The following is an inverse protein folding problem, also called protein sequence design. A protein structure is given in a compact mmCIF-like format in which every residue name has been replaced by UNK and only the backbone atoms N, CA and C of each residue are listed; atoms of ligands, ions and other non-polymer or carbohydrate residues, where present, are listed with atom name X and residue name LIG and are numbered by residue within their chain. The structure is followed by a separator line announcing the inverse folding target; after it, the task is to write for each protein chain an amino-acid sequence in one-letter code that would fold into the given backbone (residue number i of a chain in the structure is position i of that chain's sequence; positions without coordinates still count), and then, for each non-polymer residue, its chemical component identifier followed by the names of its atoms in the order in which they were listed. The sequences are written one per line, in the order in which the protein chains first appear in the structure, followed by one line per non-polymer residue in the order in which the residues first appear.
data_IF_842667973035
#
_entry.id   IF_842667973035
#
_cell.length_a   1.000
_cell.length_b   1.000
_cell.length_c   1.000
_cell.angle_alpha   90.00
_cell.angle_beta   90.00
_cell.angle_gamma   90.00
#
_symmetry.space_group_name_H-M   'P 1'
#
loop_
_entity.id
_entity.type
_entity.pdbx_description
1 polymer ?
#
# COMPACT_ATOMS: atom_id res chain seq x y z
N UNK A 1 -6.55 -18.45 -65.58
CA UNK A 1 -8.24 -18.86 -64.82
C UNK A 1 -7.68 -19.47 -63.52
N UNK A 2 -7.33 -21.27 -64.00
CA UNK A 2 -6.79 -21.90 -62.76
C UNK A 2 -6.28 -21.58 -61.51
N UNK A 3 -5.17 -20.92 -61.93
CA UNK A 3 -4.24 -20.38 -60.58
C UNK A 3 -4.90 -19.18 -59.81
N UNK A 4 -6.13 -18.28 -60.53
CA UNK A 4 -6.54 -17.54 -59.65
C UNK A 4 -7.61 -17.97 -58.66
N UNK A 5 -8.00 -19.23 -58.97
CA UNK A 5 -9.34 -19.58 -58.63
C UNK A 5 -8.61 -19.93 -57.11
N UNK A 6 -7.35 -21.18 -57.75
CA UNK A 6 -6.56 -21.97 -56.36
C UNK A 6 -6.19 -20.82 -55.65
N UNK A 7 -5.84 -19.13 -55.52
CA UNK A 7 -5.16 -18.44 -54.86
C UNK A 7 -6.81 -17.96 -54.03
N UNK A 8 -7.54 -17.97 -54.84
CA UNK A 8 -8.96 -17.82 -54.15
C UNK A 8 -8.97 -18.55 -52.99
N UNK A 9 -9.65 -19.80 -53.18
CA UNK A 9 -9.77 -20.65 -52.71
C UNK A 9 -8.34 -20.91 -51.37
N UNK A 10 -7.40 -21.11 -51.27
CA UNK A 10 -6.53 -20.47 -50.65
C UNK A 10 -6.44 -19.74 -49.19
N UNK A 11 -6.95 -17.96 -50.05
CA UNK A 11 -7.09 -17.13 -49.20
C UNK A 11 -8.22 -17.66 -48.45
N UNK A 12 -9.55 -17.73 -48.99
CA UNK A 12 -10.78 -18.20 -47.94
C UNK A 12 -10.67 -19.38 -46.65
N UNK A 13 -10.32 -20.45 -47.61
CA UNK A 13 -9.68 -21.69 -46.18
C UNK A 13 -8.87 -20.73 -45.34
N UNK A 14 -7.75 -19.96 -45.17
CA UNK A 14 -6.79 -19.36 -44.37
C UNK A 14 -7.51 -18.30 -43.77
N UNK A 15 -8.21 -17.61 -44.17
CA UNK A 15 -9.55 -16.78 -43.35
C UNK A 15 -10.16 -17.48 -42.62
N UNK A 16 -10.84 -18.65 -42.88
CA UNK A 16 -11.90 -19.66 -42.23
C UNK A 16 -11.14 -20.08 -41.28
N UNK A 17 -9.57 -20.51 -41.36
CA UNK A 17 -8.45 -21.10 -40.36
C UNK A 17 -8.39 -19.95 -38.97
N UNK A 18 -8.03 -18.68 -39.62
CA UNK A 18 -8.49 -17.77 -38.55
C UNK A 18 -8.81 -17.16 -37.76
N UNK A 19 -10.36 -16.98 -38.46
CA UNK A 19 -12.32 -17.28 -37.86
C UNK A 19 -11.94 -18.34 -36.53
N UNK A 20 -11.40 -19.27 -36.76
CA UNK A 20 -11.92 -20.68 -35.77
C UNK A 20 -10.70 -20.43 -34.68
N UNK A 21 -9.32 -20.29 -34.96
CA UNK A 21 -8.50 -20.21 -33.91
C UNK A 21 -8.40 -19.02 -33.21
N UNK A 22 -7.93 -17.83 -34.01
CA UNK A 22 -7.49 -17.05 -33.17
C UNK A 22 -8.26 -16.03 -32.14
N UNK A 23 -9.87 -16.02 -32.03
CA UNK A 23 -10.70 -15.79 -31.26
C UNK A 23 -11.06 -16.99 -30.16
N UNK A 24 -10.49 -18.13 -30.00
CA UNK A 24 -10.76 -19.35 -29.60
C UNK A 24 -9.16 -19.09 -28.70
N UNK A 25 -8.34 -18.84 -28.96
CA UNK A 25 -6.72 -18.35 -28.32
C UNK A 25 -7.09 -17.42 -27.49
N UNK A 26 -7.54 -16.32 -27.46
CA UNK A 26 -7.34 -14.96 -27.24
C UNK A 26 -8.54 -15.15 -25.95
N UNK A 27 -9.68 -16.06 -26.35
CA UNK A 27 -10.21 -15.96 -25.08
C UNK A 27 -9.86 -17.12 -23.62
N UNK A 28 -8.29 -17.85 -24.28
CA UNK A 28 -8.00 -18.48 -23.48
C UNK A 28 -6.94 -17.51 -22.54
N UNK A 29 -6.45 -16.51 -23.24
CA UNK A 29 -5.58 -15.38 -22.79
C UNK A 29 -6.57 -14.48 -22.07
N UNK A 30 -7.68 -14.74 -21.57
CA UNK A 30 -8.68 -13.81 -21.04
C UNK A 30 -9.62 -12.97 -21.36
N UNK A 31 -9.76 -12.90 -22.56
CA UNK A 31 -10.38 -11.88 -23.19
C UNK A 31 -11.97 -12.12 -23.37
N UNK A 32 -12.85 -11.52 -22.68
CA UNK A 32 -13.83 -11.32 -23.01
C UNK A 32 -14.49 -10.11 -23.36
N UNK A 33 -14.19 -9.60 -24.14
CA UNK A 33 -14.27 -7.81 -24.88
C UNK A 33 -15.24 -8.27 -25.98
N UNK A 34 -16.67 -7.78 -26.28
CA UNK A 34 -16.91 -7.97 -27.71
C UNK A 34 -16.30 -6.76 -28.60
N UNK A 35 -16.38 -5.64 -28.36
CA UNK A 35 -15.27 -5.15 -29.63
C UNK A 35 -14.16 -5.94 -29.92
N UNK A 36 -13.18 -6.40 -28.56
CA UNK A 36 -12.35 -6.66 -28.97
C UNK A 36 -12.07 -7.69 -30.16
N UNK A 37 -13.14 -8.53 -29.96
CA UNK A 37 -13.77 -9.86 -31.24
C UNK A 37 -14.15 -9.12 -32.36
N UNK A 38 -14.85 -7.75 -32.37
CA UNK A 38 -15.41 -7.22 -33.38
C UNK A 38 -13.97 -6.22 -34.36
N UNK A 39 -12.89 -6.39 -33.35
CA UNK A 39 -11.95 -5.42 -33.59
C UNK A 39 -10.98 -6.79 -34.75
N UNK A 40 -10.91 -8.10 -33.80
CA UNK A 40 -9.87 -8.89 -34.55
C UNK A 40 -10.59 -9.51 -35.93
N UNK A 41 -12.35 -9.56 -35.58
CA UNK A 41 -12.51 -10.35 -36.82
C UNK A 41 -12.58 -9.14 -38.22
N UNK A 42 -12.32 -7.92 -37.88
CA UNK A 42 -12.26 -7.21 -38.98
C UNK A 42 -10.75 -6.79 -39.98
N UNK A 43 -9.90 -7.38 -38.88
CA UNK A 43 -8.50 -7.85 -38.56
C UNK A 43 -8.27 -8.72 -40.14
N UNK A 44 -9.08 -10.27 -39.52
CA UNK A 44 -8.89 -11.48 -40.06
C UNK A 44 -9.76 -10.98 -41.76
N UNK A 45 -10.42 -10.18 -41.93
CA UNK A 45 -10.98 -10.00 -43.23
C UNK A 45 -10.13 -9.13 -44.30
N UNK A 46 -9.51 -8.42 -43.26
CA UNK A 46 -8.34 -7.52 -44.87
C UNK A 46 -7.33 -8.82 -45.39
N UNK A 47 -6.79 -8.00 -46.23
CA UNK A 47 -5.79 -9.02 -47.08
C UNK A 47 -4.56 -8.60 -46.18
N UNK A 48 -4.40 -9.45 -44.92
CA UNK A 48 -3.15 -8.79 -44.31
C UNK A 48 -1.74 -10.32 -44.01
N UNK A 49 -1.27 -10.08 -44.06
CA UNK A 49 -0.05 -11.36 -44.03
C UNK A 49 -0.34 -11.98 -41.83
N UNK A 50 -0.39 -13.16 -41.84
CA UNK A 50 -0.31 -13.53 -40.30
C UNK A 50 0.67 -12.55 -39.29
N UNK A 51 1.86 -12.16 -40.17
CA UNK A 51 2.60 -11.52 -38.86
C UNK A 51 1.88 -9.41 -39.07
N UNK A 52 1.11 -9.31 -39.93
CA UNK A 52 0.60 -8.02 -40.41
C UNK A 52 -0.73 -8.57 -39.14
N UNK A 53 -1.18 -9.13 -39.64
CA UNK A 53 -2.41 -9.31 -38.30
C UNK A 53 -2.07 -9.10 -36.64
N UNK A 54 -0.90 -9.80 -36.62
CA UNK A 54 -0.46 -9.84 -35.00
C UNK A 54 0.35 -8.40 -35.08
N UNK A 55 0.50 -7.51 -35.48
CA UNK A 55 1.40 -6.54 -35.44
C UNK A 55 0.30 -5.02 -35.00
N UNK A 56 -1.34 -5.48 -35.65
CA UNK A 56 -2.09 -4.63 -35.81
C UNK A 56 -3.10 -4.88 -34.23
N UNK A 57 -2.78 -6.28 -33.71
CA UNK A 57 -3.68 -7.15 -32.80
C UNK A 57 -2.98 -5.91 -31.50
N UNK A 58 -1.46 -6.22 -31.52
CA UNK A 58 -0.88 -5.33 -30.60
C UNK A 58 -0.84 -3.59 -30.18
N UNK A 59 -1.48 -3.46 -31.29
CA UNK A 59 -1.76 -1.99 -31.20
C UNK A 59 -3.27 -1.44 -31.07
N UNK A 60 -4.01 -2.71 -30.65
CA UNK A 60 -5.54 -2.62 -29.81
C UNK A 60 -5.47 -2.16 -28.33
N UNK A 61 -6.42 -0.96 -27.96
CA UNK A 61 -6.20 -0.86 -26.60
C UNK A 61 -6.45 -2.04 -26.00
N UNK A 62 -7.79 -3.38 -26.31
CA UNK A 62 -7.56 -4.34 -25.16
C UNK A 62 -6.39 -4.96 -24.98
N UNK A 63 -5.99 -5.11 -26.13
CA UNK A 63 -4.44 -5.92 -26.30
C UNK A 63 -3.22 -5.28 -25.14
N UNK A 64 -3.42 -3.92 -25.22
CA UNK A 64 -2.74 -2.72 -24.59
C UNK A 64 -2.84 -3.32 -23.28
N UNK A 65 -4.27 -2.88 -22.99
CA UNK A 65 -5.00 -3.27 -21.44
C UNK A 65 -4.55 -4.83 -20.83
N UNK A 66 -4.19 -6.01 -21.39
CA UNK A 66 -4.09 -7.38 -20.95
C UNK A 66 -2.59 -7.79 -20.89
N UNK A 67 -1.98 -7.28 -22.08
CA UNK A 67 -0.39 -7.28 -22.19
C UNK A 67 0.09 -6.28 -22.14
N UNK A 68 0.21 -4.97 -21.85
CA UNK A 68 0.67 -3.74 -21.36
C UNK A 68 2.29 -3.44 -20.96
N UNK A 69 2.75 -4.56 -19.99
CA UNK A 69 3.56 -5.12 -19.35
C UNK A 69 4.69 -5.56 -20.74
N UNK A 70 4.44 -6.00 -21.78
CA UNK A 70 5.04 -6.61 -22.73
C UNK A 70 6.14 -5.57 -23.30
N UNK A 71 5.29 -4.51 -23.53
CA UNK A 71 5.81 -3.36 -24.75
C UNK A 71 6.61 -2.51 -23.38
N UNK A 72 6.18 -2.27 -22.19
CA UNK A 72 6.94 -1.72 -21.06
C UNK A 72 8.23 -2.42 -20.86
N UNK A 73 8.37 -3.71 -20.81
CA UNK A 73 9.53 -4.61 -20.85
C UNK A 73 10.35 -3.98 -21.48
N UNK A 74 9.92 -3.49 -23.24
CA UNK A 74 10.78 -3.77 -24.44
C UNK A 74 11.24 -2.23 -24.28
N UNK A 75 10.48 -1.23 -23.57
CA UNK A 75 10.77 0.31 -23.79
C UNK A 75 11.96 -0.09 -22.73
N UNK A 76 11.97 -0.72 -21.21
CA UNK A 76 12.96 -0.81 -20.72
C UNK A 76 14.31 -1.47 -20.83
N UNK A 77 14.40 -2.05 -22.42
CA UNK A 77 15.64 -2.44 -22.56
C UNK A 77 15.36 -4.00 -22.19
N UNK A 78 14.49 -4.54 -22.05
CA UNK A 78 14.18 -6.21 -21.72
C UNK A 78 14.21 -7.25 -22.71
N UNK A 79 14.14 -7.98 -22.61
CA UNK A 79 13.49 -9.08 -23.66
C UNK A 79 11.67 -9.01 -24.27
N UNK A 80 11.30 -9.12 -24.49
CA UNK A 80 9.85 -9.80 -24.77
C UNK A 80 9.59 -11.03 -24.91
N UNK A 81 8.43 -11.10 -23.53
CA UNK A 81 8.04 -12.43 -23.42
C UNK A 81 7.07 -12.77 -24.71
N UNK A 82 6.52 -13.63 -24.95
CA UNK A 82 5.08 -14.32 -25.88
C UNK A 82 4.04 -14.50 -24.58
N UNK A 83 2.95 -14.24 -25.25
CA UNK A 83 1.38 -14.05 -24.35
C UNK A 83 1.53 -15.76 -23.79
N UNK A 84 2.14 -16.82 -24.39
CA UNK A 84 2.14 -18.19 -23.55
C UNK A 84 3.03 -17.73 -22.05
N UNK A 85 4.50 -17.23 -22.31
CA UNK A 85 4.92 -17.01 -21.27
C UNK A 85 4.43 -16.33 -20.12
N UNK A 86 3.68 -15.02 -20.67
CA UNK A 86 2.99 -14.21 -19.66
C UNK A 86 2.02 -14.66 -19.07
N UNK A 87 1.16 -15.59 -19.74
CA UNK A 87 0.16 -16.34 -18.86
C UNK A 87 0.60 -17.42 -17.76
N UNK A 88 1.87 -18.51 -17.75
CA UNK A 88 2.70 -19.09 -17.38
C UNK A 88 2.83 -18.14 -16.08
N UNK A 89 3.67 -17.18 -16.46
CA UNK A 89 4.07 -16.31 -15.24
C UNK A 89 2.85 -16.02 -14.07
N UNK A 90 2.36 -15.27 -14.86
CA UNK A 90 0.65 -15.03 -14.03
C UNK A 90 0.64 -16.36 -13.07
N UNK A 91 0.65 -17.54 -13.69
CA UNK A 91 0.31 -18.83 -13.21
C UNK A 91 1.60 -19.09 -11.61
N UNK A 92 2.44 -18.68 -11.95
CA UNK A 92 3.75 -18.86 -11.09
C UNK A 92 3.17 -17.85 -10.06
N UNK A 93 3.70 -16.71 -10.36
CA UNK A 93 3.21 -15.71 -9.37
C UNK A 93 1.64 -15.97 -8.15
N UNK A 94 0.60 -16.40 -9.21
CA UNK A 94 -0.66 -16.73 -8.42
C UNK A 94 -0.37 -17.55 -7.29
N UNK A 95 0.14 -18.76 -7.78
CA UNK A 95 0.51 -20.00 -7.25
C UNK A 95 1.60 -19.61 -6.10
N UNK A 96 2.71 -18.82 -6.39
CA UNK A 96 3.59 -18.41 -5.21
C UNK A 96 2.99 -17.80 -3.81
N UNK A 97 2.24 -16.85 -4.00
CA UNK A 97 1.59 -15.53 -3.42
C UNK A 97 0.69 -16.62 -2.88
N UNK A 98 -0.22 -17.62 -2.97
CA UNK A 98 -1.25 -18.21 -2.68
C UNK A 98 -0.80 -19.21 -1.27
N UNK A 99 0.60 -19.77 -1.78
CA UNK A 99 1.49 -20.13 -0.84
C UNK A 99 1.81 -19.96 0.33
N UNK A 100 1.91 -18.74 0.00
CA UNK A 100 2.63 -17.52 1.15
C UNK A 100 1.58 -16.77 1.75
N UNK A 101 -0.34 -17.53 1.37
CA UNK A 101 -1.21 -16.51 2.29
C UNK A 101 -0.78 -15.28 2.50
N UNK A 102 -0.95 -14.30 0.93
CA UNK A 102 -1.33 -13.87 0.71
C UNK A 102 -2.83 -12.82 0.02
N UNK A 103 -3.36 -12.10 0.51
CA UNK A 103 -4.85 -12.14 -0.20
C UNK A 103 -5.09 -12.17 -1.65
N UNK A 104 -6.11 -12.26 -1.59
CA UNK A 104 -6.73 -13.01 -3.21
C UNK A 104 -6.78 -12.00 -4.07
N UNK A 105 -7.31 -10.79 -3.39
CA UNK A 105 -6.49 -9.27 -4.53
C UNK A 105 -5.28 -9.29 -5.21
N UNK A 106 -4.24 -9.80 -4.25
CA UNK A 106 -2.76 -9.41 -4.92
C UNK A 106 -2.36 -10.20 -6.16
N UNK A 107 -3.50 -11.77 -6.41
CA UNK A 107 -2.92 -12.82 -7.24
C UNK A 107 -4.21 -13.44 -7.97
N UNK A 108 -5.78 -12.58 -7.84
CA UNK A 108 -6.87 -12.73 -8.42
C UNK A 108 -6.66 -12.74 -10.61
N UNK A 109 -6.98 -13.38 -11.17
CA UNK A 109 -6.58 -13.57 -12.45
C UNK A 109 -7.94 -11.99 -12.71
N UNK A 110 -7.45 -11.28 -13.54
CA UNK A 110 -8.71 -11.07 -14.02
C UNK A 110 -9.43 -10.45 -15.27
N UNK A 111 -10.76 -10.55 -16.16
CA UNK A 111 -10.80 -10.68 -17.14
C UNK A 111 -10.50 -9.39 -18.30
N UNK A 112 -10.36 -9.18 -19.59
CA UNK A 112 -9.65 -8.24 -19.92
C UNK A 112 -8.51 -7.86 -19.61
N UNK A 113 -7.95 -7.86 -18.92
CA UNK A 113 -6.46 -6.95 -17.79
C UNK A 113 -5.77 -8.26 -17.27
N UNK A 114 -4.78 -7.61 -16.87
CA UNK A 114 -4.08 -8.52 -15.94
C UNK A 114 -4.14 -7.32 -14.43
N UNK A 115 -3.99 -8.47 -13.75
CA UNK A 115 -3.58 -7.65 -12.12
C UNK A 115 -2.82 -6.88 -11.97
N UNK A 116 -2.41 -5.73 -11.29
CA UNK A 116 -1.55 -4.97 -11.82
C UNK A 116 -0.32 -5.38 -11.08
N UNK A 117 -0.37 -6.34 -10.29
CA UNK A 117 0.65 -6.72 -9.11
C UNK A 117 1.64 -7.77 -9.82
N UNK A 118 1.05 -8.15 -10.80
CA UNK A 118 1.10 -9.60 -12.17
C UNK A 118 2.07 -8.55 -12.90
N UNK A 119 1.42 -7.58 -13.50
CA UNK A 119 1.98 -6.35 -14.69
C UNK A 119 2.84 -5.83 -14.04
N UNK A 120 3.14 -5.69 -12.84
CA UNK A 120 4.27 -4.85 -12.57
C UNK A 120 5.64 -5.62 -12.13
N UNK A 121 5.19 -7.18 -11.77
CA UNK A 121 6.22 -7.79 -11.62
C UNK A 121 6.97 -8.41 -13.11
N UNK A 122 5.91 -8.79 -14.27
CA UNK A 122 6.38 -8.79 -15.30
C UNK A 122 7.18 -7.88 -16.13
N UNK A 123 6.79 -6.65 -15.56
CA UNK A 123 7.53 -5.52 -16.57
C UNK A 123 8.95 -4.77 -15.89
N UNK A 124 9.29 -5.63 -14.56
CA UNK A 124 10.37 -5.35 -13.50
C UNK A 124 11.44 -6.94 -13.82
N UNK A 125 11.34 -7.63 -14.54
CA UNK A 125 11.83 -8.98 -14.91
C UNK A 125 11.75 -10.15 -13.60
N UNK A 126 11.14 -9.27 -13.02
CA UNK A 126 10.87 -10.21 -11.58
C UNK A 126 10.38 -11.64 -11.65
N UNK A 127 11.38 -12.92 -11.81
CA UNK A 127 11.18 -14.27 -12.14
C UNK A 127 10.77 -14.37 -10.84
N UNK A 128 9.99 -16.10 -11.22
CA UNK A 128 8.76 -16.29 -9.94
C UNK A 128 9.70 -17.19 -8.36
N UNK A 129 11.05 -17.29 -8.73
CA UNK A 129 12.05 -17.82 -7.64
C UNK A 129 12.31 -16.38 -7.23
N UNK A 130 12.32 -15.54 -8.02
CA UNK A 130 12.81 -13.94 -6.95
C UNK A 130 11.53 -13.47 -5.78
N UNK A 131 10.58 -14.01 -6.56
CA UNK A 131 9.01 -13.57 -6.09
C UNK A 131 9.04 -14.17 -4.12
N UNK A 132 9.64 -15.97 -4.42
CA UNK A 132 9.26 -16.81 -3.72
C UNK A 132 10.36 -16.25 -2.52
N UNK A 133 11.84 -15.52 -3.04
CA UNK A 133 12.71 -15.39 -2.18
C UNK A 133 12.30 -14.04 -1.36
N UNK A 134 11.73 -13.44 -2.30
CA UNK A 134 11.25 -12.05 -1.51
C UNK A 134 10.34 -12.10 -0.40
N UNK A 135 9.43 -12.87 -0.66
CA UNK A 135 8.05 -13.88 0.15
C UNK A 135 8.72 -14.26 1.19
N UNK A 136 9.92 -14.96 1.14
CA UNK A 136 10.28 -16.08 2.14
C UNK A 136 10.87 -14.84 3.25
N UNK A 137 11.74 -14.12 2.86
CA UNK A 137 12.44 -12.78 3.25
C UNK A 137 11.66 -11.70 3.93
N UNK A 138 9.97 -11.93 3.39
CA UNK A 138 9.39 -10.92 4.16
C UNK A 138 8.53 -11.79 4.87
N UNK A 139 8.22 -12.90 5.33
CA UNK A 139 7.51 -13.37 6.27
C UNK A 139 8.58 -13.88 7.26
N UNK A 140 9.82 -13.84 7.27
CA UNK A 140 10.67 -13.42 8.46
C UNK A 140 10.52 -12.56 8.93
N UNK A 141 10.76 -11.48 7.96
CA UNK A 141 10.44 -9.93 8.91
C UNK A 141 9.29 -9.67 9.96
N UNK A 142 7.77 -10.01 9.00
CA UNK A 142 6.80 -10.09 9.76
C UNK A 142 6.43 -11.18 10.89
N UNK A 143 7.34 -12.28 10.75
CA UNK A 143 7.54 -13.24 12.04
C UNK A 143 8.51 -12.62 12.79
N UNK A 144 9.62 -11.77 12.84
CA UNK A 144 10.47 -11.57 13.92
C UNK A 144 10.09 -10.06 14.16
N UNK A 145 8.86 -9.14 13.42
CA UNK A 145 8.26 -8.06 14.12
C UNK A 145 7.91 -7.88 15.25
N UNK A 146 8.32 -7.13 15.99
CA UNK A 146 8.26 -6.78 17.65
C UNK A 146 6.73 -7.02 17.96
N UNK A 147 6.30 -8.17 19.05
CA UNK A 147 5.12 -8.60 19.17
C UNK A 147 4.23 -7.52 19.71
N UNK A 148 4.52 -6.86 20.34
CA UNK A 148 3.89 -5.00 20.75
C UNK A 148 2.90 -4.46 19.64
N UNK A 149 3.89 -4.78 18.46
CA UNK A 149 3.12 -4.29 16.69
C UNK A 149 1.88 -5.30 16.57
N UNK A 150 2.14 -6.47 16.73
CA UNK A 150 1.67 -7.49 16.12
C UNK A 150 0.50 -6.92 16.84
N UNK A 151 0.39 -7.61 18.32
CA UNK A 151 -0.59 -6.92 19.22
C UNK A 151 -1.26 -5.81 19.33
N UNK A 152 -0.82 -4.42 18.77
CA UNK A 152 -1.64 -3.48 18.57
C UNK A 152 -2.70 -3.85 17.32
N UNK A 153 -1.87 -4.60 16.23
CA UNK A 153 -2.60 -4.86 15.11
C UNK A 153 -4.18 -5.77 15.38
N UNK A 154 -3.95 -6.46 15.92
CA UNK A 154 -4.55 -7.61 16.62
C UNK A 154 -5.83 -6.61 17.34
N UNK A 155 -5.54 -6.05 18.34
CA UNK A 155 -5.81 -5.05 19.08
C UNK A 155 -6.89 -3.86 18.33
N UNK A 156 -6.22 -3.42 17.50
CA UNK A 156 -7.32 -2.02 16.72
C UNK A 156 -8.07 -2.86 15.64
N UNK A 157 -7.48 -3.85 14.54
CA UNK A 157 -7.85 -4.34 13.36
C UNK A 157 -8.77 -5.60 13.45
N UNK A 158 -8.67 -6.44 14.47
CA UNK A 158 -9.11 -7.81 14.76
C UNK A 158 -8.14 -8.65 13.20
N UNK A 159 -9.21 -9.44 12.67
CA UNK A 159 -8.81 -10.53 12.03
C UNK A 159 -9.09 -9.24 10.81
N UNK A 160 -9.17 -7.92 10.46
CA UNK A 160 -9.26 -7.18 9.14
C UNK A 160 -8.19 -6.63 9.06
N UNK A 161 -6.83 -7.82 9.72
CA UNK A 161 -5.26 -7.46 8.17
C UNK A 161 -4.81 -8.96 9.04
N UNK A 162 -4.89 -9.63 7.97
CA UNK A 162 -3.96 -10.89 8.36
C UNK A 162 -2.36 -10.47 8.20
N UNK A 163 -2.02 -11.64 8.70
CA UNK A 163 0.09 -11.82 8.08
C UNK A 163 -0.31 -11.99 6.82
N UNK A 164 -0.77 -12.29 5.93
CA UNK A 164 -0.74 -12.00 4.48
C UNK A 164 -0.66 -10.66 4.23
N UNK A 165 -1.21 -10.00 4.60
CA UNK A 165 -1.32 -8.69 4.26
C UNK A 165 -0.40 -7.96 4.90
N UNK A 166 0.23 -7.87 6.12
CA UNK A 166 1.75 -7.69 5.87
C UNK A 166 2.61 -7.78 5.58
N UNK A 167 2.69 -8.92 4.98
CA UNK A 167 3.57 -9.50 3.83
C UNK A 167 3.77 -8.80 2.81
N UNK A 168 2.48 -8.68 1.95
CA UNK A 168 2.12 -8.01 0.98
C UNK A 168 2.36 -6.52 1.15
N UNK A 169 2.44 -6.20 2.45
CA UNK A 169 2.97 -4.37 2.51
C UNK A 169 4.47 -4.84 2.21
N UNK A 170 5.37 -5.81 3.22
CA UNK A 170 6.64 -5.66 3.26
C UNK A 170 7.59 -6.04 1.80
N UNK A 171 6.97 -6.84 0.72
CA UNK A 171 7.11 -7.70 -0.55
C UNK A 171 7.05 -6.53 -1.88
N UNK A 172 5.94 -5.77 -1.30
CA UNK A 172 5.78 -4.47 -2.41
C UNK A 172 4.86 -3.11 -2.10
N UNK A 173 6.01 -2.62 -1.41
CA UNK A 173 5.45 -1.06 -0.17
C UNK A 173 4.89 -0.19 -1.36
N UNK A 174 4.84 -0.05 -2.50
CA UNK A 174 4.42 1.11 -3.09
C UNK A 174 3.27 0.15 -3.99
N UNK A 175 3.01 -0.86 -4.05
CA UNK A 175 1.13 -1.53 -4.63
C UNK A 175 0.74 -1.99 -3.23
N UNK A 176 1.38 -2.23 -2.32
CA UNK A 176 0.54 -2.20 -0.79
C UNK A 176 -0.48 -1.39 -0.94
N UNK A 177 -1.45 -2.04 -0.72
CA UNK A 177 -2.76 -0.85 -0.75
C UNK A 177 -2.25 0.13 0.53
N UNK A 178 -2.38 1.60 0.20
CA UNK A 178 -2.25 2.71 0.86
C UNK A 178 -3.18 2.59 2.14
N UNK A 179 -4.07 2.20 2.71
CA UNK A 179 -4.78 1.48 3.61
C UNK A 179 -4.05 0.47 4.60
N UNK A 180 -3.36 -0.28 4.29
CA UNK A 180 -2.52 -1.06 4.91
C UNK A 180 -1.38 -0.60 5.72
N UNK A 181 -0.86 0.52 4.67
CA UNK A 181 0.67 1.24 5.00
C UNK A 181 -0.05 2.12 6.44
N UNK A 182 -1.40 2.86 5.98
CA UNK A 182 -1.64 3.42 7.34
C UNK A 182 -1.91 2.55 8.60
N UNK A 183 -2.82 2.28 8.53
CA UNK A 183 -3.21 0.63 9.40
C UNK A 183 -1.65 0.25 10.41
N UNK A 184 -0.94 -0.18 9.65
CA UNK A 184 0.43 -0.32 10.09
C UNK A 184 1.47 0.51 10.86
N UNK A 185 1.41 1.77 10.37
CA UNK A 185 1.66 2.91 11.02
C UNK A 185 0.84 3.02 12.12
N UNK A 186 -0.28 3.38 11.86
CA UNK A 186 -1.19 3.61 13.42
C UNK A 186 -1.03 2.11 14.41
N UNK A 187 -0.72 0.86 13.91
CA UNK A 187 -0.25 0.08 14.86
C UNK A 187 1.25 0.20 15.70
N UNK A 188 2.43 0.65 14.84
CA UNK A 188 2.98 0.90 15.48
C UNK A 188 3.02 2.16 16.34
N UNK A 189 2.18 3.32 15.88
CA UNK A 189 2.02 4.57 17.07
C UNK A 189 0.91 3.88 18.33
N UNK A 190 0.30 3.36 18.16
CA UNK A 190 -0.33 2.51 19.27
C UNK A 190 0.41 1.83 20.13
N UNK A 191 1.17 1.06 19.47
CA UNK A 191 2.31 0.24 19.92
C UNK A 191 2.95 0.62 20.73
N UNK A 192 3.66 2.53 20.26
CA UNK A 192 4.41 3.51 21.30
C UNK A 192 4.21 3.93 22.44
N UNK A 193 2.68 4.32 22.21
CA UNK A 193 2.25 4.94 23.28
C UNK A 193 1.70 3.32 24.12
N UNK A 194 1.64 2.44 24.16
CA UNK A 194 1.66 1.31 25.09
C UNK A 194 2.86 1.19 25.57
N UNK A 195 4.27 1.23 24.96
CA UNK A 195 5.40 0.86 25.60
C UNK A 195 5.93 2.42 26.47
N UNK A 196 4.92 3.43 26.62
CA UNK A 196 5.21 4.63 27.48
C UNK A 196 3.91 4.36 28.53
N UNK A 197 3.23 3.37 28.77
CA UNK A 197 1.94 3.16 29.44
C UNK A 197 0.77 4.33 29.17
N UNK A 198 0.82 4.63 27.96
CA UNK A 198 -0.09 5.80 28.27
C UNK A 198 -1.52 4.27 26.83
N UNK A 199 -2.76 5.03 26.90
CA UNK A 199 -3.78 4.13 26.30
C UNK A 199 -3.93 5.96 25.21
N UNK A 200 -4.05 4.73 23.63
CA UNK A 200 -4.67 5.78 22.70
C UNK A 200 -5.79 4.51 21.77
N UNK A 201 -6.29 5.46 21.01
CA UNK A 201 -7.14 4.96 19.98
C UNK A 201 -6.79 4.71 18.75
N UNK A 202 -7.34 3.51 18.01
CA UNK A 202 -7.23 3.35 16.77
C UNK A 202 -7.52 4.39 15.91
N UNK A 203 -8.44 5.54 15.79
CA UNK A 203 -8.85 6.76 15.18
C UNK A 203 -8.18 7.82 15.76
N UNK A 204 -7.34 7.63 17.11
CA UNK A 204 -6.50 8.77 17.29
C UNK A 204 -4.81 8.30 16.62
N UNK A 205 -4.24 7.12 16.79
CA UNK A 205 -3.26 6.49 15.84
C UNK A 205 -3.62 6.86 14.18
N UNK A 206 -4.85 6.50 13.74
CA UNK A 206 -4.99 6.64 12.31
C UNK A 206 -4.65 8.38 11.99
N UNK A 207 -5.01 8.67 13.09
CA UNK A 207 -4.78 10.95 12.74
C UNK A 207 -3.68 11.34 12.71
N UNK A 208 -2.75 10.73 13.91
CA UNK A 208 -1.47 10.97 13.70
C UNK A 208 -0.30 10.68 12.70
N UNK A 209 -0.69 9.33 12.33
CA UNK A 209 -0.39 8.70 10.85
C UNK A 209 -0.80 9.61 9.74
N UNK A 210 -2.14 9.90 9.96
CA UNK A 210 -1.96 10.93 8.66
C UNK A 210 -1.24 12.01 8.91
N UNK A 211 -1.06 12.91 10.20
CA UNK A 211 -0.27 13.83 9.65
C UNK A 211 1.35 13.25 9.77
N UNK A 212 1.58 11.95 9.57
CA UNK A 212 3.32 11.87 8.66
C UNK A 212 4.03 11.65 10.14
N UNK A 213 2.98 11.34 11.39
CA UNK A 213 3.62 10.45 12.58
C UNK A 213 4.22 9.26 12.36
N UNK A 214 5.43 8.67 12.43
CA UNK A 214 5.96 7.52 12.07
C UNK A 214 6.31 6.22 13.75
N UNK A 215 6.72 5.50 13.32
CA UNK A 215 6.99 4.37 14.80
C UNK A 215 7.82 4.76 15.40
N UNK A 216 8.89 5.20 15.07
CA UNK A 216 9.86 6.26 15.84
C UNK A 216 9.69 7.48 16.78
N UNK A 217 9.16 8.14 15.55
CA UNK A 217 8.76 9.07 16.75
C UNK A 217 7.44 9.36 17.54
N UNK A 218 6.68 8.30 17.25
CA UNK A 218 5.49 8.05 18.38
C UNK A 218 6.38 7.15 19.57
N UNK A 219 7.23 6.86 19.35
CA UNK A 219 7.83 6.47 20.60
C UNK A 219 8.46 7.17 21.64
N UNK A 220 9.22 8.28 21.10
CA UNK A 220 10.21 9.39 21.73
C UNK A 220 8.85 10.06 21.88
N UNK A 221 7.97 10.37 21.29
CA UNK A 221 7.19 11.35 21.61
C UNK A 221 6.14 10.83 22.73
N UNK A 222 5.33 9.86 22.64
CA UNK A 222 4.74 9.33 24.29
C UNK A 222 5.58 9.08 24.72
N UNK A 223 6.87 8.79 24.97
CA UNK A 223 8.02 8.84 26.33
C UNK A 223 7.63 10.92 26.81
N UNK A 224 7.58 11.68 26.19
CA UNK A 224 7.68 12.93 26.44
C UNK A 224 5.99 13.34 27.17
N UNK A 225 5.34 12.80 26.31
CA UNK A 225 3.65 12.59 26.67
C UNK A 225 3.45 12.12 28.07
N UNK A 226 4.20 11.10 28.75
CA UNK A 226 3.79 10.33 29.56
C UNK A 226 4.58 10.85 30.87
N UNK A 227 5.98 11.89 30.93
CA UNK A 227 6.57 12.51 31.65
C UNK A 227 5.54 13.60 31.84
N UNK A 228 4.89 14.08 31.17
CA UNK A 228 4.36 15.62 31.30
C UNK A 228 2.50 15.53 31.53
N UNK A 229 1.97 14.60 31.14
CA UNK A 229 0.64 13.88 31.69
C UNK A 229 -0.10 14.00 33.39
N UNK A 230 0.83 13.49 33.81
CA UNK A 230 0.09 13.44 35.10
C UNK A 230 0.55 14.86 35.96
N UNK A 231 1.39 15.55 35.75
CA UNK A 231 1.99 17.06 35.89
C UNK A 231 0.38 18.16 35.85
N UNK A 232 0.53 17.89 34.21
CA UNK A 232 -0.79 18.85 34.28
C UNK A 232 -2.09 18.51 34.44
N UNK A 233 -2.42 17.74 34.43
CA UNK A 233 -3.81 17.50 35.40
C UNK A 233 -4.19 17.75 36.70
N UNK A 234 -2.47 17.69 37.41
CA UNK A 234 -2.42 17.92 38.56
C UNK A 234 -2.25 19.54 38.99
N UNK A 235 -2.10 20.20 38.31
CA UNK A 235 -1.96 21.67 38.33
C UNK A 235 -3.11 22.45 37.83
N UNK A 236 -4.18 21.97 36.76
CA UNK A 236 -5.06 22.16 36.28
C UNK A 236 -5.99 22.03 37.35
N UNK A 237 -6.38 20.97 38.07
CA UNK A 237 -6.81 20.87 39.70
C UNK A 237 -6.54 21.93 40.49
N UNK A 238 -5.08 22.07 40.79
CA UNK A 238 -4.77 22.69 41.63
C UNK A 238 -5.15 24.54 41.36
N UNK A 239 -5.44 24.87 40.16
CA UNK A 239 -5.45 26.31 40.02
C UNK A 239 -7.11 26.58 39.52
N UNK A 240 -8.20 25.15 39.18
CA UNK A 240 -8.99 25.75 38.88
C UNK A 240 -9.48 25.88 37.52
N UNK A 241 -8.25 25.64 36.75
CA UNK A 241 -8.04 26.18 34.94
C UNK A 241 -8.74 24.64 34.21
N UNK A 242 -9.23 25.17 32.95
CA UNK A 242 -9.43 23.70 32.29
C UNK A 242 -8.02 22.65 31.84
N UNK A 243 -8.42 21.51 32.25
CA UNK A 243 -7.76 20.20 32.35
C UNK A 243 -6.45 20.42 30.91
N UNK A 244 -5.38 20.11 31.15
CA UNK A 244 -3.93 19.85 30.40
C UNK A 244 -4.20 18.28 29.99
N UNK A 245 -4.79 17.83 29.03
CA UNK A 245 -5.10 16.46 28.35
C UNK A 245 -3.85 15.72 28.02
N UNK A 246 -4.32 14.84 28.21
CA UNK A 246 -3.12 13.71 27.12
C UNK A 246 -3.12 14.18 25.69
N UNK A 247 -4.46 14.67 25.19
CA UNK A 247 -4.88 14.69 24.08
C UNK A 247 -4.26 16.17 23.58
N UNK A 248 -3.94 17.01 24.41
CA UNK A 248 -3.63 18.36 24.16
C UNK A 248 -1.91 17.91 24.34
N UNK A 249 -1.25 17.04 25.10
CA UNK A 249 0.11 17.12 25.34
C UNK A 249 0.33 16.45 24.04
N UNK A 250 -0.33 15.26 23.51
CA UNK A 250 -0.01 15.16 21.92
C UNK A 250 0.57 15.98 21.24
N UNK A 251 -1.10 17.09 20.89
CA UNK A 251 -0.81 17.81 19.61
C UNK A 251 0.13 18.85 19.95
N UNK A 252 0.63 18.96 21.32
CA UNK A 252 2.09 19.73 20.95
C UNK A 252 3.18 19.29 20.60
N UNK A 253 3.36 17.95 20.73
CA UNK A 253 4.45 17.16 20.93
C UNK A 253 5.01 16.51 18.95
N UNK A 254 3.57 16.17 18.61
CA UNK A 254 3.31 15.47 17.50
C UNK A 254 2.92 17.00 16.28
N UNK A 255 2.90 17.88 16.82
CA UNK A 255 2.83 19.21 16.04
C UNK A 255 1.21 18.87 15.09
N UNK A 256 0.43 18.45 15.88
CA UNK A 256 -1.08 18.51 15.01
C UNK A 256 -2.40 19.45 15.09
N UNK A 257 -3.31 19.08 14.81
CA UNK A 257 -4.35 19.81 15.16
C UNK A 257 -4.86 20.32 16.24
N UNK A 258 -5.05 21.43 17.17
CA UNK A 258 -4.93 21.66 18.46
C UNK A 258 -3.61 22.29 19.11
N UNK A 259 -2.65 21.92 18.18
CA UNK A 259 -1.18 22.65 18.98
C UNK A 259 -0.64 23.76 19.65
N UNK A 260 -1.57 24.78 19.01
CA UNK A 260 -1.22 26.47 19.49
C UNK A 260 -2.77 26.34 20.47
N UNK A 261 -3.88 25.76 20.73
CA UNK A 261 -4.58 25.91 21.74
C UNK A 261 -3.77 25.06 22.78
N UNK A 262 -3.70 23.93 22.79
CA UNK A 262 -2.22 23.33 23.70
C UNK A 262 -1.69 24.03 24.56
N UNK A 263 -0.60 24.81 23.95
CA UNK A 263 0.69 25.44 23.92
C UNK A 263 0.22 27.00 25.24
N UNK A 264 -0.84 27.69 24.46
CA UNK A 264 -1.75 28.53 25.31
C UNK A 264 -2.39 28.20 26.52
N UNK A 265 -3.30 26.83 26.48
CA UNK A 265 -3.22 26.16 28.18
C UNK A 265 -2.00 26.38 28.88
N UNK A 266 -0.79 25.19 28.74
CA UNK A 266 0.02 25.11 29.58
C UNK A 266 0.69 26.26 29.18
N UNK A 267 0.81 27.47 28.79
CA UNK A 267 1.31 28.15 28.95
C UNK A 267 0.76 29.66 29.89
N UNK A 268 -0.65 29.48 30.39
CA UNK A 268 -1.62 29.57 31.00
C UNK A 268 -1.36 29.08 32.45
N UNK A 269 -1.55 27.73 32.53
CA UNK A 269 -0.74 26.96 33.80
C UNK A 269 0.36 27.39 34.02
N UNK A 270 1.79 27.48 33.35
CA UNK A 270 2.42 27.77 33.52
C UNK A 270 2.81 29.14 34.54
N UNK A 271 1.88 30.35 34.19
CA UNK A 271 1.81 31.79 34.75
C UNK A 271 1.14 31.31 35.92
N UNK A 272 0.10 30.64 35.89
CA UNK A 272 -0.43 30.76 37.17
C UNK A 272 0.55 29.68 38.37
N UNK A 273 1.26 29.38 38.22
CA UNK A 273 2.19 28.36 38.80
C UNK A 273 3.26 29.18 38.94
N UNK A 274 3.76 29.87 38.37
CA UNK A 274 4.54 31.13 38.67
C UNK A 274 4.43 32.59 39.33
N UNK A 275 3.04 33.03 39.02
CA UNK A 275 2.07 34.20 39.87
C UNK A 275 2.02 33.61 41.41
N UNK A 276 1.56 32.26 41.49
CA UNK A 276 1.21 31.95 42.91
C UNK A 276 2.53 31.58 43.96
N UNK A 277 4.04 31.42 43.13
CA UNK A 277 5.26 31.29 43.67
C UNK A 277 6.09 32.35 43.65
N UNK A 278 5.34 33.39 42.78
CA UNK A 278 6.83 34.77 42.94
C UNK A 278 6.35 35.41 44.34
N UNK A 279 5.55 35.20 44.78
CA UNK A 279 5.50 35.77 46.44
C UNK A 279 6.58 35.41 47.62
N UNK A 280 7.21 33.98 47.47
CA UNK A 280 7.93 33.08 48.25
C UNK A 280 9.40 33.57 47.44
N UNK A 281 10.29 34.60 47.79
CA UNK A 281 11.66 34.43 47.64
C UNK A 281 12.51 33.23 47.72
N UNK A 282 12.40 32.72 46.33
CA UNK A 282 13.25 31.03 46.30
C UNK A 282 12.77 30.62 44.89
N UNK A 283 13.44 30.87 43.52
CA UNK A 283 13.64 30.28 42.43
C UNK A 283 13.37 28.95 43.01
N UNK A 284 11.94 28.56 42.33
CA UNK A 284 11.69 27.23 41.81
C UNK A 284 11.52 27.46 40.73
N UNK A 285 12.32 26.53 39.48
CA UNK A 285 11.60 26.37 38.24
C UNK A 285 10.42 25.53 38.39
N UNK A 286 9.16 26.44 37.63
CA UNK A 286 7.77 25.77 37.40
C UNK A 286 7.86 24.49 36.91
N UNK A 287 7.12 23.48 37.42
CA UNK A 287 6.70 22.02 36.72
C UNK A 287 6.59 21.97 35.61
N UNK A 288 6.19 22.79 34.79
CA UNK A 288 5.93 22.73 33.16
C UNK A 288 7.05 23.14 32.56
N UNK A 289 8.53 23.98 33.15
CA UNK A 289 9.54 25.29 32.81
C UNK A 289 10.79 24.39 31.79
N UNK A 290 10.34 22.98 31.48
CA UNK A 290 11.19 22.25 30.99
C UNK A 290 10.75 22.62 29.07
N UNK A 291 11.74 22.99 28.83
CA UNK A 291 12.55 23.76 27.49
C UNK A 291 12.00 22.96 26.46
N UNK A 292 11.40 22.07 26.45
CA UNK A 292 12.10 20.57 25.47
C UNK A 292 10.34 19.90 24.95
N UNK A 293 9.49 20.68 24.69
CA UNK A 293 8.34 20.32 24.07
C UNK A 293 8.11 20.69 22.58
N UNK A 294 9.20 21.47 22.07
CA UNK A 294 9.60 21.81 20.46
C UNK A 294 10.70 21.65 19.78
N UNK A 295 11.27 20.40 19.59
CA UNK A 295 12.37 20.11 18.90
C UNK A 295 12.50 18.90 18.76
N UNK A 296 11.80 17.88 17.69
CA UNK A 296 12.48 16.87 16.85
C UNK A 296 12.12 17.23 15.63
#
# INVERSE_FOLDING_TARGET
MLAHEDSIRAKNRRVESAFNILPAEFRRYGFDDPEFFNQLEGLIRRDLSDAEVRLEIRKLPAYNRRFGAIKRRIDRGLSAVSEAEYLALEDQYANTMRRFGLPEAYYAKQTNRTNPTFESLIEFDVSPVELEDRLSLGQKRVMEAAPQVRDTIRQFYGDAIKDGDMLAFVVDPKNALEQIRRKVTAAEIGAGAAQAGLGTTRQRAEELASYGVTGEAARQGFQTVAEVAPRGGQLAAIYGEEPYTQTDIEAEVFGTAGAVEARRRRERLSARERSTFAGSAGALQGALARDRAGGI
#
